data_IF_870894066098
#
_entry.id   IF_870894066098
#
_cell.length_a   1.000
_cell.length_b   1.000
_cell.length_c   1.000
_cell.angle_alpha   90.00
_cell.angle_beta   90.00
_cell.angle_gamma   90.00
#
_symmetry.space_group_name_H-M   'P 1'
#
loop_
_entity.id
_entity.type
_entity.pdbx_description
1 polymer ?
#
# COMPACT_ATOMS: atom_id res chain seq x y z
N UNK A 1 -7.00 28.84 -19.55
CA UNK A 1 -6.43 28.85 -18.14
C UNK A 1 -6.24 27.21 -18.03
N UNK A 2 -5.19 26.64 -18.58
CA UNK A 2 -5.39 25.48 -17.97
C UNK A 2 -4.23 24.90 -16.78
N UNK A 3 -4.16 23.99 -15.69
CA UNK A 3 -3.25 23.88 -14.95
C UNK A 3 -3.64 22.37 -13.74
N UNK A 4 -3.36 21.56 -13.84
CA UNK A 4 -2.12 20.80 -13.91
C UNK A 4 -1.82 19.37 -14.35
N UNK A 5 -0.75 19.31 -14.77
CA UNK A 5 -0.35 18.07 -15.52
C UNK A 5 0.93 16.96 -14.24
N UNK A 6 -0.13 16.45 -13.71
CA UNK A 6 0.34 15.78 -12.49
C UNK A 6 1.01 14.37 -12.98
N UNK A 7 2.20 14.58 -12.97
CA UNK A 7 2.94 13.65 -13.98
C UNK A 7 3.13 11.93 -12.92
N UNK A 8 2.34 11.26 -13.44
CA UNK A 8 2.47 9.80 -12.64
C UNK A 8 3.93 9.29 -13.81
N UNK A 9 5.06 8.41 -12.51
CA UNK A 9 5.89 8.22 -12.55
C UNK A 9 5.72 7.17 -12.01
N UNK A 10 5.25 6.09 -12.55
CA UNK A 10 4.97 4.84 -12.36
C UNK A 10 6.83 4.32 -12.66
N UNK A 11 7.37 4.54 -11.84
CA UNK A 11 8.89 4.03 -12.27
C UNK A 11 9.11 2.46 -11.22
N UNK A 12 8.71 1.34 -12.74
CA UNK A 12 9.17 -0.22 -12.00
C UNK A 12 10.23 -0.34 -10.93
N UNK A 13 9.34 -0.74 -10.08
CA UNK A 13 10.68 -0.85 -8.42
C UNK A 13 11.25 -2.33 -8.72
N UNK A 14 12.53 -2.36 -9.22
CA UNK A 14 13.04 -3.33 -8.63
C UNK A 14 13.01 -3.44 -6.73
N UNK A 15 12.59 -4.80 -6.71
CA UNK A 15 12.50 -4.97 -4.81
C UNK A 15 12.99 -3.93 -4.23
N UNK A 16 12.44 -3.05 -3.70
CA UNK A 16 13.05 -1.53 -3.06
C UNK A 16 13.07 -1.93 -1.58
N UNK A 17 15.16 -1.49 -1.51
CA UNK A 17 15.47 -2.14 -0.85
C UNK A 17 14.92 -0.35 -0.05
N UNK A 18 14.07 0.22 -0.20
CA UNK A 18 13.83 1.74 0.29
C UNK A 18 12.42 1.30 0.65
N UNK A 19 11.82 2.17 1.62
CA UNK A 19 10.34 2.68 1.58
C UNK A 19 10.13 3.40 0.48
N UNK A 20 8.91 2.90 0.37
CA UNK A 20 7.58 3.03 -1.14
C UNK A 20 6.58 4.15 -0.75
N UNK A 21 6.75 5.22 -1.69
CA UNK A 21 5.27 6.46 -0.92
C UNK A 21 4.49 6.45 -2.11
N UNK A 22 2.97 6.41 -1.77
CA UNK A 22 1.96 7.01 -2.65
C UNK A 22 0.71 7.48 -2.08
N UNK A 23 0.51 8.44 -3.18
CA UNK A 23 -0.70 9.13 -2.84
C UNK A 23 -1.91 8.35 -2.96
N UNK A 24 -3.01 8.37 -1.97
CA UNK A 24 -4.77 7.77 -1.94
C UNK A 24 -5.61 8.57 -1.32
N UNK A 25 -6.12 8.86 -2.15
CA UNK A 25 -7.67 10.22 -2.01
C UNK A 25 -6.48 11.36 -1.16
N UNK A 26 -5.37 12.16 -1.38
CA UNK A 26 -5.12 13.46 -1.09
C UNK A 26 -4.22 12.97 0.22
N UNK A 27 -3.89 11.69 1.12
CA UNK A 27 -3.33 11.04 2.02
C UNK A 27 -2.33 10.52 1.61
N UNK A 28 -0.55 10.59 1.78
CA UNK A 28 0.38 10.20 1.68
C UNK A 28 0.33 9.20 2.46
N UNK A 29 0.64 7.51 2.07
CA UNK A 29 0.84 6.45 2.46
C UNK A 29 2.12 6.00 2.26
N UNK A 30 3.37 5.76 3.26
CA UNK A 30 4.67 5.17 2.77
C UNK A 30 4.58 3.89 3.72
N UNK A 31 4.85 2.93 2.69
CA UNK A 31 5.08 1.42 3.14
C UNK A 31 6.77 1.34 3.43
N UNK A 32 7.40 0.54 4.14
CA UNK A 32 8.76 0.20 4.18
C UNK A 32 9.08 -0.40 3.50
N UNK A 33 10.39 -0.87 3.24
CA UNK A 33 11.02 -1.88 2.15
C UNK A 33 10.52 -3.38 2.55
N UNK A 34 10.26 -4.28 2.04
CA UNK A 34 9.84 -5.51 1.86
C UNK A 34 10.40 -5.96 3.55
N UNK A 35 11.58 -6.09 3.60
CA UNK A 35 12.51 -6.92 4.60
C UNK A 35 12.24 -6.42 5.86
N UNK A 36 11.85 -4.91 6.07
CA UNK A 36 11.62 -4.04 6.55
C UNK A 36 10.03 -4.33 7.47
N UNK A 37 9.03 -4.50 6.85
CA UNK A 37 7.97 -4.62 7.08
C UNK A 37 7.49 -5.77 8.49
N UNK A 38 7.10 -5.24 9.10
CA UNK A 38 6.67 -6.29 10.58
C UNK A 38 6.04 -7.75 10.31
N UNK A 39 7.14 -8.96 11.21
CA UNK A 39 6.50 -10.38 10.99
C UNK A 39 5.19 -10.59 11.24
N UNK A 40 4.33 -9.55 12.02
CA UNK A 40 3.05 -9.72 12.14
C UNK A 40 2.06 -9.76 10.66
N UNK A 41 2.80 -9.07 9.62
CA UNK A 41 2.20 -9.79 7.91
C UNK A 41 2.08 -11.04 7.89
N UNK A 42 2.83 -11.52 8.00
CA UNK A 42 3.17 -12.98 8.16
C UNK A 42 2.27 -13.64 9.01
N UNK A 43 2.22 -13.07 10.00
CA UNK A 43 1.20 -13.76 11.16
C UNK A 43 -0.71 -13.72 10.58
N UNK A 44 -0.57 -12.90 10.06
CA UNK A 44 -2.09 -12.66 9.44
C UNK A 44 -2.12 -13.12 8.19
N UNK A 45 -1.39 -13.62 7.29
CA UNK A 45 -1.11 -14.08 6.44
C UNK A 45 -1.54 -15.85 6.25
N UNK A 46 -0.49 -16.14 7.44
CA UNK A 46 -0.67 -17.71 8.20
C UNK A 46 -2.00 -18.15 8.78
N UNK A 47 -2.33 -17.10 9.66
CA UNK A 47 -3.96 -17.08 10.34
C UNK A 47 -5.05 -17.12 9.32
N UNK A 48 -4.82 -16.80 8.18
CA UNK A 48 -6.07 -16.93 6.91
C UNK A 48 -6.57 -15.76 7.09
N UNK A 49 -6.17 -14.53 7.57
CA UNK A 49 -6.61 -12.97 7.48
C UNK A 49 -6.52 -12.33 6.30
N UNK A 50 -8.07 -12.56 6.41
CA UNK A 50 -8.21 -11.48 4.99
C UNK A 50 -7.28 -10.08 4.34
N UNK A 51 -7.73 -9.95 3.21
CA UNK A 51 -6.85 -8.86 2.09
C UNK A 51 -6.76 -7.62 3.22
N UNK A 52 -7.95 -7.47 3.97
CA UNK A 52 -7.96 -6.17 4.98
C UNK A 52 -7.31 -6.05 5.74
N UNK A 53 -6.94 -7.41 6.69
CA UNK A 53 -6.19 -7.19 7.65
C UNK A 53 -4.92 -7.31 7.64
N UNK A 54 -4.31 -8.27 6.41
CA UNK A 54 -2.83 -7.92 5.30
C UNK A 54 -2.47 -6.44 5.20
N UNK A 55 -3.56 -5.71 4.56
CA UNK A 55 -3.55 -4.47 4.46
C UNK A 55 -2.88 -3.45 5.34
N UNK A 56 -4.37 -4.02 6.77
CA UNK A 56 -3.61 -3.02 7.81
C UNK A 56 -2.18 -4.06 8.93
N UNK A 57 -1.89 -4.56 8.06
CA UNK A 57 -0.57 -4.78 8.64
C UNK A 57 0.28 -4.18 8.29
N UNK A 58 0.50 -4.56 6.56
CA UNK A 58 1.51 -3.95 5.91
C UNK A 58 1.39 -2.43 6.02
N UNK A 59 0.28 -1.55 6.14
CA UNK A 59 0.32 -0.24 6.18
C UNK A 59 0.70 0.38 7.48
N UNK A 60 0.81 -0.34 8.70
CA UNK A 60 0.57 -0.37 10.38
C UNK A 60 -0.90 0.75 10.82
N UNK A 61 -0.64 0.70 11.94
CA UNK A 61 -1.95 1.55 13.00
C UNK A 61 -2.36 2.85 12.33
N UNK A 62 -1.31 3.45 12.62
CA UNK A 62 -1.29 5.03 12.34
C UNK A 62 -1.49 5.27 10.76
N UNK A 63 -1.05 4.67 9.87
CA UNK A 63 -1.76 5.31 8.47
C UNK A 63 -3.11 4.14 8.38
N UNK A 64 -3.47 3.52 8.72
CA UNK A 64 -4.82 2.90 9.20
C UNK A 64 -5.22 3.73 9.38
N UNK A 65 -5.38 3.88 10.33
CA UNK A 65 -6.48 4.89 10.83
C UNK A 65 -6.73 6.36 10.08
N UNK A 66 -5.58 6.55 9.16
CA UNK A 66 -5.80 8.28 8.13
C UNK A 66 -6.97 6.92 7.40
N UNK A 67 -6.49 6.05 6.69
CA UNK A 67 -7.38 5.18 5.13
C UNK A 67 -8.78 5.29 6.29
N UNK A 68 -9.09 4.91 7.60
CA UNK A 68 -10.04 5.09 8.06
C UNK A 68 -11.29 6.15 7.79
N UNK A 69 -10.20 7.30 8.47
CA UNK A 69 -11.25 8.47 7.80
C UNK A 69 -11.33 9.04 6.60
N UNK A 70 -10.74 8.41 5.92
CA UNK A 70 -11.72 8.38 4.64
C UNK A 70 -12.96 8.06 3.92
N UNK A 71 -13.18 7.04 4.91
CA UNK A 71 -14.25 6.87 4.58
C UNK A 71 -14.78 6.12 3.06
N UNK A 72 -13.71 5.54 2.50
CA UNK A 72 -13.48 4.58 1.40
C UNK A 72 -14.95 3.76 1.45
N UNK A 73 -14.96 3.34 -0.18
CA UNK A 73 -16.38 2.08 -0.45
C UNK A 73 -15.41 0.91 -0.63
N UNK A 74 -16.05 -0.10 -0.91
CA UNK A 74 -15.12 -1.38 -1.15
C UNK A 74 -14.56 -1.34 -2.86
N UNK A 75 -14.71 -0.34 -3.26
CA UNK A 75 -13.96 -0.37 -4.44
C UNK A 75 -12.68 0.23 -4.44
N UNK A 76 -13.25 1.59 -4.01
CA UNK A 76 -11.66 2.05 -3.46
C UNK A 76 -11.01 1.56 -2.31
N UNK A 77 -11.56 0.77 -1.67
CA UNK A 77 -10.57 -0.61 -1.02
C UNK A 77 -9.38 -0.95 -1.95
N UNK A 78 -10.34 -1.88 -2.91
CA UNK A 78 -9.08 -2.47 -3.98
C UNK A 78 -8.11 -1.80 -4.30
N UNK A 79 -8.43 -0.75 -4.51
CA UNK A 79 -7.42 0.51 -5.67
C UNK A 79 -6.46 0.53 -4.52
N UNK A 80 -6.74 0.86 -3.01
CA UNK A 80 -6.14 0.59 -1.86
C UNK A 80 -5.22 -0.53 -2.16
N UNK A 81 -5.78 -1.14 -2.04
CA UNK A 81 -5.05 -2.59 -1.31
C UNK A 81 -3.44 -2.92 -2.91
N UNK A 82 -4.23 -2.90 -3.52
CA UNK A 82 -3.42 -2.67 -5.14
C UNK A 82 -2.04 -1.48 -4.56
N UNK A 83 -2.09 -0.51 -4.42
CA UNK A 83 -1.29 0.43 -4.00
C UNK A 83 -0.65 0.10 -2.78
N UNK A 84 -1.21 -0.61 -1.95
CA UNK A 84 -0.27 -1.22 -0.69
C UNK A 84 0.70 -2.48 -1.58
N UNK A 85 0.24 -3.34 -1.99
CA UNK A 85 0.37 -4.53 -2.34
C UNK A 85 1.59 -3.96 -3.61
N UNK A 86 1.40 -3.80 -4.20
CA UNK A 86 2.60 -3.22 -5.17
C UNK A 86 3.66 -2.53 -4.70
N UNK A 87 3.42 -1.33 -3.82
CA UNK A 87 4.30 -0.88 -2.28
C UNK A 87 5.37 -1.76 -1.80
N UNK A 88 4.59 -2.67 -1.28
CA UNK A 88 5.26 -3.70 -0.31
C UNK A 88 5.98 -4.75 -1.48
N UNK A 89 5.53 -4.77 -2.37
CA UNK A 89 6.58 -5.81 -3.21
C UNK A 89 6.29 -6.88 -3.28
N UNK A 90 4.63 -7.00 -2.91
CA UNK A 90 3.61 -8.31 -3.09
C UNK A 90 3.13 -8.35 -4.78
N UNK A 91 3.31 -7.15 -5.51
CA UNK A 91 2.27 -6.66 -6.57
C UNK A 91 3.07 -7.23 -7.73
N UNK A 92 4.32 -7.87 -8.10
CA UNK A 92 4.70 -8.31 -9.63
C UNK A 92 5.92 -9.50 -8.70
N UNK A 93 5.26 -10.50 -9.04
CA UNK A 93 6.02 -11.95 -9.04
C UNK A 93 6.01 -12.35 -10.91
N UNK A 94 5.94 -10.88 -11.56
CA UNK A 94 6.35 -10.92 -13.11
C UNK A 94 7.20 -12.40 -13.42
N UNK A 95 6.88 -13.40 -14.73
CA UNK A 95 7.44 -14.29 -15.40
C UNK A 95 7.64 -13.71 -16.90
#
# INVERSE_FOLDING_TARGET
MAAAKTTTTAKSAEAKATATEFEFKGATFVIPAPLDLSDDVLDVIEDGGGERAIARAIVGQEQWATYKGLRCTIGEFNDFLDLVSEAAGFGDAGN
#
